data_IF_661125082919
#
_entry.id   IF_661125082919
#
_cell.length_a   1.000
_cell.length_b   1.000
_cell.length_c   1.000
_cell.angle_alpha   90.00
_cell.angle_beta   90.00
_cell.angle_gamma   90.00
#
_symmetry.space_group_name_H-M   'P 1'
#
loop_
_entity.id
_entity.type
_entity.pdbx_description
1 polymer ?
#
# COMPACT_ATOMS: atom_id res chain seq x y z
N UNK A 1 7.27 12.67 1.56
CA UNK A 1 5.49 12.93 0.90
C UNK A 1 4.77 14.83 1.17
N UNK A 2 5.28 15.14 2.32
CA UNK A 2 4.49 16.34 2.62
C UNK A 2 5.12 17.35 1.40
N UNK A 3 6.88 17.79 1.04
CA UNK A 3 6.81 18.27 0.06
C UNK A 3 6.16 18.09 -1.61
N UNK A 4 5.22 17.06 -1.71
CA UNK A 4 4.64 16.69 -2.83
C UNK A 4 3.32 16.69 -2.85
N UNK A 5 2.94 17.69 -1.38
CA UNK A 5 1.55 17.68 -1.37
C UNK A 5 0.48 16.15 -0.95
N UNK A 6 1.50 14.97 -0.73
CA UNK A 6 0.97 14.08 -0.85
C UNK A 6 -0.16 13.76 0.60
N UNK A 7 0.64 14.23 1.45
CA UNK A 7 0.31 14.35 3.14
C UNK A 7 0.56 15.91 3.51
N UNK A 8 -0.43 15.97 4.47
CA UNK A 8 -0.49 17.17 5.41
C UNK A 8 -0.38 16.51 6.89
N UNK A 9 -0.13 17.54 7.92
CA UNK A 9 0.60 17.42 9.25
C UNK A 9 -0.41 18.45 9.76
N UNK A 10 -1.43 17.96 10.36
CA UNK A 10 -2.07 19.35 11.11
C UNK A 10 -2.10 18.84 12.28
N UNK A 11 -1.83 19.85 13.89
CA UNK A 11 -2.12 19.68 15.01
C UNK A 11 -3.36 19.47 15.63
N UNK A 12 -3.24 18.59 16.41
CA UNK A 12 -4.27 17.75 17.40
C UNK A 12 -4.75 18.79 18.43
N UNK A 13 -6.11 18.70 18.77
CA UNK A 13 -6.37 19.20 19.54
C UNK A 13 -6.21 18.99 21.24
N UNK A 14 -6.17 17.76 21.72
CA UNK A 14 -5.18 17.40 22.80
C UNK A 14 -3.96 17.47 23.03
N UNK A 15 -3.17 17.48 22.01
CA UNK A 15 -1.67 18.06 22.18
C UNK A 15 -0.86 18.64 20.96
N UNK A 16 -0.51 19.79 21.04
CA UNK A 16 0.13 20.75 19.89
C UNK A 16 1.42 20.05 19.54
N UNK A 17 2.28 20.02 20.02
CA UNK A 17 3.62 18.81 19.91
C UNK A 17 2.98 17.50 18.79
N UNK A 18 1.67 16.84 19.25
CA UNK A 18 1.28 15.77 18.19
C UNK A 18 0.79 16.13 16.87
N UNK A 19 1.19 15.76 15.72
CA UNK A 19 0.83 16.05 14.62
C UNK A 19 0.28 14.87 14.03
N UNK A 20 -1.29 14.51 13.43
CA UNK A 20 -2.41 14.13 12.92
C UNK A 20 -1.70 14.30 11.22
N UNK A 21 -1.24 12.77 10.33
CA UNK A 21 -0.87 12.40 9.36
C UNK A 21 -1.87 12.67 8.28
N UNK A 22 -2.15 13.36 7.39
CA UNK A 22 -3.97 13.62 6.97
C UNK A 22 -3.56 13.12 5.31
N UNK A 23 -4.04 11.97 4.45
CA UNK A 23 -3.81 12.15 2.86
C UNK A 23 -4.66 13.42 2.40
N UNK A 24 -3.69 13.63 1.27
CA UNK A 24 -4.69 15.34 0.54
C UNK A 24 -5.31 14.41 -0.58
N UNK A 25 -5.96 15.26 -1.18
CA UNK A 25 -7.25 14.55 -2.25
C UNK A 25 -6.26 14.40 -3.68
N UNK A 26 -5.16 15.16 -4.00
CA UNK A 26 -3.90 14.54 -4.91
C UNK A 26 -3.10 12.91 -4.40
N UNK A 27 -3.06 12.98 -3.38
CA UNK A 27 -2.32 11.57 -2.86
C UNK A 27 -3.59 10.53 -2.90
N UNK A 28 -5.21 10.97 -3.03
CA UNK A 28 -5.80 9.69 -3.46
C UNK A 28 -6.03 9.75 -5.04
N UNK A 29 -5.90 10.68 -5.49
CA UNK A 29 -6.23 10.51 -6.97
C UNK A 29 -5.56 9.64 -7.54
N UNK A 30 -3.34 10.28 -7.11
CA UNK A 30 -2.92 9.49 -7.33
C UNK A 30 -3.10 7.72 -6.93
N UNK A 31 -3.49 7.38 -5.66
CA UNK A 31 -3.27 6.26 -5.23
C UNK A 31 -4.89 5.51 -6.21
N UNK A 32 -5.29 6.43 -6.91
CA UNK A 32 -6.42 5.79 -7.75
C UNK A 32 -5.57 5.16 -9.16
N UNK A 33 -4.85 5.99 -9.69
CA UNK A 33 -3.67 5.68 -10.81
C UNK A 33 -2.91 4.38 -10.55
N UNK A 34 -2.30 4.69 -9.55
CA UNK A 34 -1.23 3.72 -9.63
C UNK A 34 -1.87 2.29 -8.80
N UNK A 35 -3.04 2.19 -8.11
CA UNK A 35 -3.55 1.15 -7.89
C UNK A 35 -3.91 0.16 -9.16
N UNK A 36 -4.57 0.92 -10.00
CA UNK A 36 -4.86 0.31 -11.15
C UNK A 36 -3.59 -0.54 -11.97
N UNK A 37 -2.50 0.63 -12.11
CA UNK A 37 -1.40 -0.05 -12.72
C UNK A 37 -0.76 -1.43 -12.08
N UNK A 38 -1.13 -1.10 -10.61
CA UNK A 38 -0.75 -2.16 -10.06
C UNK A 38 -1.38 -3.71 -10.45
N UNK A 39 -3.01 -3.63 -10.09
CA UNK A 39 -4.00 -4.27 -11.04
C UNK A 39 -3.60 -5.13 -12.02
N UNK A 40 -2.96 -4.37 -13.10
CA UNK A 40 -2.95 -4.22 -14.14
C UNK A 40 -1.88 -5.34 -14.16
N UNK A 41 -0.24 -4.77 -13.69
CA UNK A 41 0.68 -5.72 -13.47
C UNK A 41 0.25 -6.98 -13.32
N UNK A 42 -0.31 -6.94 -11.70
CA UNK A 42 -1.04 -8.68 -11.04
C UNK A 42 -1.10 -9.48 -11.50
N UNK A 43 -2.37 -9.35 -12.25
CA UNK A 43 -3.20 -9.80 -13.56
C UNK A 43 -2.66 -10.38 -14.43
N UNK A 44 -1.55 -9.74 -14.85
CA UNK A 44 -0.81 -10.11 -16.00
C UNK A 44 0.11 -11.46 -15.33
N UNK A 45 0.71 -10.91 -14.01
CA UNK A 45 1.67 -11.94 -13.80
C UNK A 45 0.93 -13.60 -13.23
N UNK A 46 -0.60 -13.00 -13.30
CA UNK A 46 -1.15 -14.18 -12.53
C UNK A 46 -1.62 -14.68 -13.74
N UNK A 47 -1.68 -14.43 -14.77
CA UNK A 47 -2.51 -14.89 -15.98
C UNK A 47 -2.65 -16.20 -16.45
N UNK A 48 -1.44 -17.09 -15.56
CA UNK A 48 -1.62 -18.44 -15.71
C UNK A 48 -1.53 -19.10 -14.70
N UNK A 49 -1.59 -19.22 -13.82
CA UNK A 49 -1.71 -19.51 -12.36
C UNK A 49 -2.57 -19.31 -11.60
N UNK A 50 -3.10 -20.96 -11.13
CA UNK A 50 -4.24 -21.12 -10.74
C UNK A 50 -4.57 -20.95 -8.98
N UNK A 51 -5.71 -20.43 -8.63
CA UNK A 51 -6.10 -19.63 -7.40
C UNK A 51 -5.15 -20.71 -6.39
N UNK A 52 -5.07 -22.05 -6.42
CA UNK A 52 -4.67 -22.83 -5.33
C UNK A 52 -2.64 -23.01 -5.53
N UNK A 53 -2.18 -22.61 -6.71
CA UNK A 53 -0.51 -22.32 -6.49
C UNK A 53 -0.81 -21.27 -6.18
N UNK A 54 -1.20 -20.09 -6.55
CA UNK A 54 -1.22 -18.85 -5.58
C UNK A 54 -0.73 -18.78 -4.24
N UNK A 55 -2.23 -19.83 -3.46
CA UNK A 55 -1.78 -20.05 -2.03
C UNK A 55 -0.79 -20.36 -1.50
N UNK A 56 -0.60 -21.59 -2.32
CA UNK A 56 0.88 -22.28 -1.94
C UNK A 56 1.79 -21.17 -2.23
N UNK A 57 1.88 -20.41 -3.36
CA UNK A 57 3.15 -19.32 -3.38
C UNK A 57 3.04 -18.39 -1.62
N UNK A 58 1.84 -17.98 -1.65
CA UNK A 58 1.66 -16.72 -0.32
C UNK A 58 2.19 -17.74 1.09
N UNK A 59 1.14 -18.79 1.04
CA UNK A 59 2.15 -19.88 2.29
C UNK A 59 3.70 -20.10 2.26
N UNK A 60 4.49 -20.19 1.14
CA UNK A 60 5.96 -19.85 0.80
C UNK A 60 6.43 -18.43 1.33
N UNK A 61 6.02 -17.45 1.10
CA UNK A 61 6.13 -16.28 1.31
C UNK A 61 5.84 -16.01 2.66
N UNK A 62 5.43 -16.32 3.35
CA UNK A 62 4.70 -16.33 4.70
C UNK A 62 5.95 -16.60 5.37
N UNK A 63 6.36 -17.98 5.42
CA UNK A 63 7.30 -18.92 6.09
C UNK A 63 8.71 -18.21 5.96
N UNK A 64 9.07 -17.71 4.48
CA UNK A 64 10.23 -16.99 4.40
C UNK A 64 9.84 -15.94 5.06
N UNK A 65 9.36 -14.84 5.51
CA UNK A 65 9.20 -13.51 5.96
C UNK A 65 9.09 -13.90 7.92
N UNK A 66 8.70 -14.77 8.01
CA UNK A 66 8.82 -15.26 9.70
C UNK A 66 10.01 -15.89 10.01
N UNK A 67 10.83 -15.98 8.95
CA UNK A 67 12.25 -16.41 9.54
C UNK A 67 13.52 -15.48 9.62
N UNK A 68 12.71 -14.39 8.68
CA UNK A 68 13.88 -13.02 9.13
C UNK A 68 12.89 -11.96 10.20
N UNK A 69 11.82 -12.50 10.51
CA UNK A 69 11.88 -12.07 12.12
C UNK A 69 12.17 -12.54 13.17
#
# INVERSE_FOLDING_TARGET
MEKNNLIKRMAVSEDARLKQIILTDKSRKLYEEISKAIDSIENKLCQNITPEEIKVFQIVLDKIRNNLE
#
